data_IF_140431280207
#
_entry.id   IF_140431280207
#
_cell.length_a   1.000
_cell.length_b   1.000
_cell.length_c   1.000
_cell.angle_alpha   90.00
_cell.angle_beta   90.00
_cell.angle_gamma   90.00
#
_symmetry.space_group_name_H-M   'P 1'
#
loop_
_entity.id
_entity.type
_entity.pdbx_description
1 polymer ?
#
# COMPACT_ATOMS: atom_id res chain seq x y z
N UNK A 1 -7.15 40.83 7.11
CA UNK A 1 -7.73 41.69 6.58
C UNK A 1 -6.55 43.05 6.10
N UNK A 2 -6.04 43.04 4.91
CA UNK A 2 -4.74 44.61 4.76
C UNK A 2 -5.58 45.59 5.12
N UNK A 3 -4.57 46.07 6.22
CA UNK A 3 -4.05 47.49 6.73
C UNK A 3 -3.41 47.93 5.72
N UNK A 4 -4.31 49.55 5.28
CA UNK A 4 -3.90 50.45 4.52
C UNK A 4 -3.48 51.26 5.45
N UNK A 5 -2.10 51.72 5.91
CA UNK A 5 -1.67 53.24 6.17
C UNK A 5 -1.46 54.14 5.19
N UNK A 6 -2.02 54.87 5.38
CA UNK A 6 -1.93 56.44 4.27
C UNK A 6 -0.92 57.28 5.08
N UNK A 7 0.39 57.31 4.09
CA UNK A 7 1.61 57.91 4.06
C UNK A 7 2.90 57.82 3.70
N UNK A 8 2.70 56.51 3.39
CA UNK A 8 4.03 56.19 2.65
C UNK A 8 3.43 55.86 1.09
N UNK A 9 4.53 56.30 0.43
CA UNK A 9 4.57 56.41 -1.35
C UNK A 9 4.85 54.35 -1.57
N UNK A 10 3.53 53.91 -0.86
CA UNK A 10 3.67 52.12 -0.99
C UNK A 10 2.28 51.74 -1.04
N UNK A 11 2.03 50.64 -0.95
CA UNK A 11 0.96 49.61 -0.59
C UNK A 11 1.75 48.74 0.20
N UNK A 12 1.62 48.77 1.93
CA UNK A 12 2.11 47.43 2.60
C UNK A 12 1.61 46.63 2.85
N UNK A 13 1.31 45.11 2.41
CA UNK A 13 0.80 43.71 2.83
C UNK A 13 1.54 43.32 3.88
N UNK A 14 1.01 43.30 4.88
CA UNK A 14 0.53 42.42 5.95
C UNK A 14 0.14 41.17 5.88
N UNK A 15 0.79 39.98 5.81
CA UNK A 15 0.10 38.34 5.89
C UNK A 15 0.01 37.86 7.09
N UNK A 16 -1.11 37.34 7.84
CA UNK A 16 -0.64 36.73 8.77
C UNK A 16 -1.52 35.41 8.87
N UNK A 17 -0.42 34.40 8.80
CA UNK A 17 -1.05 32.92 8.71
C UNK A 17 -1.50 32.69 9.85
N UNK A 18 -2.35 31.47 10.28
CA UNK A 18 -2.97 30.72 11.19
C UNK A 18 -3.05 29.44 10.56
N UNK A 19 -2.14 28.62 11.02
CA UNK A 19 -1.07 28.79 12.23
C UNK A 19 -0.08 29.46 11.44
N UNK A 20 0.75 30.30 12.57
CA UNK A 20 2.24 30.67 11.95
C UNK A 20 3.13 30.02 11.44
N UNK A 21 3.75 30.61 10.13
CA UNK A 21 4.96 30.07 9.51
C UNK A 21 5.52 29.04 10.22
N UNK A 22 6.20 29.59 11.41
CA UNK A 22 7.25 28.51 12.09
C UNK A 22 6.81 27.56 12.49
N UNK A 23 5.51 27.39 13.08
CA UNK A 23 4.79 26.70 13.71
C UNK A 23 4.44 25.58 12.02
N UNK A 24 4.04 25.72 11.11
CA UNK A 24 3.43 25.23 10.17
C UNK A 24 5.23 24.23 9.67
N UNK A 25 6.13 25.04 9.72
CA UNK A 25 7.29 24.84 8.97
C UNK A 25 7.65 23.99 9.63
N UNK A 26 7.90 23.64 11.09
CA UNK A 26 8.00 22.81 12.02
C UNK A 26 6.92 21.21 11.82
N UNK A 27 5.58 21.93 11.53
CA UNK A 27 4.92 20.53 11.38
C UNK A 27 5.01 19.33 10.31
N UNK A 28 5.46 20.18 9.15
CA UNK A 28 5.58 20.00 8.03
C UNK A 28 7.01 18.88 7.81
N UNK A 29 8.05 19.84 8.93
CA UNK A 29 9.51 18.93 8.81
C UNK A 29 9.23 17.68 9.57
N UNK A 30 8.80 17.81 11.22
CA UNK A 30 8.19 16.38 11.81
C UNK A 30 7.25 15.57 10.77
N UNK A 31 6.23 15.77 9.90
CA UNK A 31 5.95 15.25 9.23
C UNK A 31 6.60 14.18 7.95
N UNK A 32 7.74 14.96 7.52
CA UNK A 32 8.69 14.54 6.67
C UNK A 32 9.57 13.57 7.03
N UNK A 33 9.81 13.30 8.63
CA UNK A 33 10.65 12.98 9.11
C UNK A 33 9.89 11.25 9.56
N UNK A 34 8.65 11.75 9.87
CA UNK A 34 7.81 10.51 9.84
C UNK A 34 7.35 9.44 8.91
N UNK A 35 7.66 10.38 7.63
CA UNK A 35 7.54 9.28 6.42
C UNK A 35 8.33 8.95 5.47
N UNK A 36 9.54 9.36 5.96
CA UNK A 36 10.91 8.88 6.08
C UNK A 36 10.99 7.23 6.14
N UNK A 37 10.40 6.57 7.21
CA UNK A 37 10.20 5.22 7.89
C UNK A 37 9.13 4.69 7.47
N UNK A 38 9.56 3.61 6.39
CA UNK A 38 7.90 3.08 6.24
C UNK A 38 7.59 1.56 6.65
N UNK A 39 8.68 1.49 7.79
CA UNK A 39 8.71 -0.17 8.11
C UNK A 39 7.38 0.26 9.01
N UNK A 40 6.39 1.15 9.35
CA UNK A 40 5.14 0.48 10.36
C UNK A 40 4.43 0.69 9.23
N UNK A 41 4.49 1.19 8.03
CA UNK A 41 3.49 0.57 6.86
C UNK A 41 3.75 -0.37 6.56
N UNK A 42 4.80 -1.35 5.97
CA UNK A 42 5.91 -2.37 4.96
C UNK A 42 4.80 -3.33 6.03
N UNK A 43 5.19 -3.55 7.60
CA UNK A 43 4.63 -4.30 8.46
C UNK A 43 3.06 -4.53 8.44
N UNK A 44 2.39 -3.91 7.55
CA UNK A 44 0.72 -4.17 7.77
C UNK A 44 0.66 -5.35 6.41
N UNK A 45 1.73 -4.80 5.39
CA UNK A 45 1.22 -4.95 4.06
C UNK A 45 1.84 -6.73 4.24
N UNK A 46 2.65 -6.98 5.25
CA UNK A 46 2.56 -8.48 5.28
C UNK A 46 1.74 -9.39 5.03
N UNK A 47 0.64 -9.24 6.67
CA UNK A 47 -0.36 -9.90 6.44
C UNK A 47 -1.50 -9.83 5.38
N UNK A 48 -1.50 -8.92 4.39
CA UNK A 48 -2.74 -8.36 3.74
C UNK A 48 -1.71 -9.33 2.30
N UNK A 49 -0.36 -9.55 2.14
CA UNK A 49 0.45 -10.14 0.74
C UNK A 49 -0.22 -11.80 1.19
N UNK A 50 -0.29 -12.27 2.41
CA UNK A 50 -0.63 -13.60 2.81
C UNK A 50 -1.70 -14.01 2.75
N UNK A 51 -2.94 -12.81 3.01
CA UNK A 51 -4.60 -12.99 2.59
C UNK A 51 -4.61 -13.04 1.37
N UNK A 52 -4.00 -12.41 0.07
CA UNK A 52 -3.81 -12.45 -0.88
C UNK A 52 -3.54 -13.82 -1.75
N UNK A 53 -2.51 -14.29 -1.21
CA UNK A 53 -1.79 -15.44 -1.28
C UNK A 53 -2.32 -16.58 -1.26
N UNK A 54 -3.25 -16.75 -0.35
CA UNK A 54 -4.59 -17.90 0.48
C UNK A 54 -5.50 -18.03 -0.98
N UNK A 55 -6.19 -16.62 -0.68
CA UNK A 55 -6.96 -16.57 -1.97
C UNK A 55 -6.77 -16.76 -3.52
N UNK A 56 -5.41 -16.21 -3.87
CA UNK A 56 -4.84 -17.22 -4.70
C UNK A 56 -4.62 -18.72 -4.99
N UNK A 57 -4.11 -19.52 -4.23
CA UNK A 57 -4.26 -20.42 -4.08
C UNK A 57 -5.52 -21.05 -3.65
N UNK A 58 -6.22 -20.82 -3.25
CA UNK A 58 -7.77 -21.57 -3.11
C UNK A 58 -8.79 -21.07 -4.33
N UNK A 59 -8.12 -20.15 -5.35
CA UNK A 59 -9.50 -19.75 -6.54
C UNK A 59 -8.12 -20.57 -7.45
N UNK A 60 -7.30 -21.12 -7.55
CA UNK A 60 -5.98 -21.58 -8.23
C UNK A 60 -6.08 -20.38 -9.61
N UNK A 61 -6.00 -19.33 -9.02
CA UNK A 61 -5.32 -18.26 -9.88
C UNK A 61 -6.42 -17.32 -10.09
N UNK A 62 -7.25 -17.72 -10.08
CA UNK A 62 -8.43 -16.72 -10.67
C UNK A 62 -8.99 -15.56 -9.82
N UNK A 63 -8.65 -15.47 -8.94
CA UNK A 63 -8.44 -14.55 -7.99
C UNK A 63 -7.40 -13.13 -8.49
N UNK A 64 -6.95 -13.06 -9.66
CA UNK A 64 -5.95 -12.66 -10.33
C UNK A 64 -6.45 -12.40 -11.57
N UNK A 65 -7.26 -12.85 -12.07
CA UNK A 65 -7.28 -12.60 -13.40
C UNK A 65 -7.13 -13.52 -13.99
N UNK A 66 -6.78 -15.19 -13.74
CA UNK A 66 -6.05 -16.10 -14.69
C UNK A 66 -6.41 -17.47 -14.10
N UNK A 67 -7.46 -18.00 -14.47
CA UNK A 67 -7.00 -19.49 -13.38
C UNK A 67 -5.84 -20.42 -14.14
N UNK A 68 -4.81 -21.03 -12.94
CA UNK A 68 -3.76 -21.93 -13.45
C UNK A 68 -4.17 -23.07 -15.03
N UNK A 69 -3.31 -23.01 -15.41
CA UNK A 69 -3.19 -24.03 -16.24
C UNK A 69 -3.44 -25.76 -15.84
N UNK A 70 -4.48 -26.44 -15.67
CA UNK A 70 -4.99 -27.67 -15.16
C UNK A 70 -3.40 -27.97 -15.15
N UNK A 71 -3.73 -29.47 -14.55
CA UNK A 71 -2.32 -30.11 -14.55
C UNK A 71 -2.58 -31.34 -15.33
N UNK A 72 -1.85 -32.18 -15.80
CA UNK A 72 -1.66 -33.20 -16.21
C UNK A 72 -2.72 -34.19 -15.62
N UNK A 73 -3.37 -34.82 -16.56
CA UNK A 73 -4.56 -35.50 -15.66
C UNK A 73 -4.05 -37.04 -15.30
N UNK A 74 -2.93 -37.69 -15.92
CA UNK A 74 -2.27 -38.87 -14.77
C UNK A 74 -1.56 -38.19 -14.09
N UNK A 75 -0.69 -36.91 -13.80
CA UNK A 75 -0.57 -36.77 -12.70
C UNK A 75 -1.36 -36.24 -11.75
N UNK A 76 -2.53 -35.64 -12.07
CA UNK A 76 -3.87 -35.68 -11.15
C UNK A 76 -4.48 -36.91 -10.30
N UNK A 77 -4.62 -38.19 -11.48
CA UNK A 77 -4.85 -39.22 -10.70
C UNK A 77 -3.84 -39.91 -9.71
N UNK A 78 -2.29 -39.79 -10.34
CA UNK A 78 -1.21 -40.38 -9.08
C UNK A 78 -1.51 -39.46 -8.15
N UNK A 79 -1.49 -38.07 -8.09
CA UNK A 79 -1.54 -37.03 -6.83
C UNK A 79 -2.72 -37.41 -5.95
N UNK A 80 -3.72 -37.46 -6.45
CA UNK A 80 -5.14 -37.97 -5.65
C UNK A 80 -4.78 -39.74 -5.10
N UNK A 81 -4.10 -40.28 -5.70
CA UNK A 81 -4.50 -41.98 -5.23
C UNK A 81 -2.74 -41.50 -4.04
N UNK A 82 -2.24 -40.56 -3.99
CA UNK A 82 -1.29 -40.74 -2.62
C UNK A 82 -1.72 -39.43 -1.90
N UNK A 83 -2.83 -39.21 -1.97
CA UNK A 83 -3.66 -38.51 -0.79
C UNK A 83 -3.79 -37.05 -0.41
N UNK A 84 -2.98 -36.43 -1.88
CA UNK A 84 -2.69 -35.00 -1.90
C UNK A 84 -3.94 -33.98 -2.79
N UNK A 85 -5.18 -34.96 -2.42
CA UNK A 85 -6.05 -33.79 -3.35
C UNK A 85 -5.95 -33.79 -4.78
N UNK A 86 -6.85 -32.67 -5.33
CA UNK A 86 -6.92 -32.26 -6.36
C UNK A 86 -6.60 -30.90 -6.76
N UNK A 87 -6.18 -30.29 -5.97
CA UNK A 87 -5.95 -28.44 -6.13
C UNK A 87 -4.79 -28.06 -6.33
N UNK A 88 -4.46 -27.66 -7.56
CA UNK A 88 -3.59 -27.22 -8.10
C UNK A 88 -2.34 -26.41 -7.36
N UNK A 89 -1.03 -26.18 -7.40
CA UNK A 89 -0.03 -25.96 -6.21
C UNK A 89 -0.09 -26.16 -4.90
N UNK A 90 -1.06 -27.13 -4.77
CA UNK A 90 -1.19 -27.97 -3.42
C UNK A 90 -0.70 -29.03 -3.75
N UNK A 91 0.69 -29.55 -3.19
CA UNK A 91 1.04 -31.89 -3.17
C UNK A 91 1.17 -31.54 -1.49
N UNK A 92 2.71 -31.19 -1.31
CA UNK A 92 2.78 -31.57 -0.20
C UNK A 92 2.27 -29.98 1.10
N UNK A 93 1.35 -29.56 0.47
CA UNK A 93 1.41 -27.75 1.25
C UNK A 93 2.28 -27.29 1.74
N UNK A 94 3.53 -27.27 1.18
CA UNK A 94 4.65 -26.27 1.65
C UNK A 94 5.13 -25.25 0.96
N UNK A 95 4.68 -25.45 -0.32
CA UNK A 95 4.29 -24.12 -1.44
C UNK A 95 3.16 -22.77 -0.79
N UNK A 96 2.30 -23.55 -0.42
CA UNK A 96 1.15 -22.62 -0.20
C UNK A 96 1.72 -21.77 1.54
N UNK A 97 2.01 -23.52 1.90
CA UNK A 97 2.83 -22.47 3.45
C UNK A 97 3.69 -21.49 2.97
N UNK A 98 4.69 -21.55 2.99
CA UNK A 98 5.64 -20.72 2.88
C UNK A 98 5.16 -19.18 2.16
N UNK A 99 3.83 -18.98 1.47
CA UNK A 99 3.54 -17.47 1.19
C UNK A 99 2.47 -17.24 2.01
N UNK A 100 1.77 -17.74 2.57
CA UNK A 100 0.49 -17.52 3.34
C UNK A 100 0.88 -17.34 4.92
N UNK A 101 2.10 -17.46 5.20
CA UNK A 101 2.70 -17.03 6.53
C UNK A 101 2.83 -18.17 7.42
N UNK A 102 2.83 -19.39 6.88
CA UNK A 102 3.55 -20.93 7.36
C UNK A 102 4.66 -20.86 7.16
N UNK A 103 5.25 -22.22 7.42
CA UNK A 103 6.34 -22.46 7.60
C UNK A 103 7.41 -22.43 5.79
N UNK A 104 8.31 -21.47 6.06
CA UNK A 104 9.58 -21.22 4.69
C UNK A 104 8.71 -19.74 4.58
N UNK A 105 7.96 -19.14 5.38
CA UNK A 105 7.28 -17.65 4.84
C UNK A 105 8.83 -16.94 5.36
N UNK A 106 8.89 -15.54 4.41
CA UNK A 106 9.68 -14.50 5.27
C UNK A 106 8.87 -13.06 4.95
N UNK A 107 9.03 -12.42 5.74
CA UNK A 107 8.74 -11.00 5.63
C UNK A 107 10.01 -10.08 6.25
N UNK A 108 10.27 -9.59 5.08
CA UNK A 108 12.04 -8.42 5.65
C UNK A 108 11.37 -7.10 5.02
N UNK A 109 11.54 -6.34 6.46
CA UNK A 109 11.25 -4.98 5.85
C UNK A 109 12.24 -4.28 6.22
N UNK A 110 12.88 -3.53 5.66
CA UNK A 110 13.75 -2.35 5.44
C UNK A 110 13.12 -0.64 5.80
N UNK A 111 13.95 0.57 5.67
CA UNK A 111 13.19 1.37 5.81
C UNK A 111 12.35 2.23 5.05
N UNK A 112 12.53 1.51 3.75
CA UNK A 112 11.95 2.11 2.20
C UNK A 112 11.52 0.74 1.31
N UNK A 113 12.26 -0.11 2.02
CA UNK A 113 11.35 -1.65 1.30
C UNK A 113 10.72 -2.52 2.26
N UNK A 114 10.19 -3.69 1.85
CA UNK A 114 9.72 -4.71 1.90
C UNK A 114 9.59 -5.77 0.97
N UNK A 115 10.06 -6.95 1.33
CA UNK A 115 9.89 -8.57 0.89
C UNK A 115 9.68 -8.85 1.65
N UNK A 116 8.02 -9.73 0.83
CA UNK A 116 6.79 -10.52 1.29
C UNK A 116 6.99 -12.07 -0.04
N UNK A 117 7.06 -13.25 0.77
CA UNK A 117 7.08 -14.33 0.30
C UNK A 117 7.81 -15.54 0.81
N UNK A 118 8.17 -16.05 -0.32
CA UNK A 118 9.17 -17.64 0.11
C UNK A 118 10.47 -16.99 0.83
N UNK A 119 11.17 -17.36 1.79
CA UNK A 119 12.41 -17.73 2.31
C UNK A 119 13.53 -18.27 1.20
N UNK A 120 14.64 -17.68 2.07
CA UNK A 120 15.97 -18.11 0.77
C UNK A 120 15.95 -19.98 0.29
N UNK A 121 15.30 -20.44 2.00
CA UNK A 121 15.72 -21.92 2.24
C UNK A 121 14.70 -22.62 1.23
N UNK A 122 13.36 -22.00 1.54
CA UNK A 122 11.94 -22.19 0.90
C UNK A 122 12.37 -22.09 -1.05
N UNK A 123 12.65 -21.51 -1.37
CA UNK A 123 12.81 -20.74 -3.09
C UNK A 123 14.33 -22.07 -3.42
N UNK A 124 14.77 -22.72 -2.83
CA UNK A 124 15.79 -23.67 -3.04
C UNK A 124 14.51 -25.10 -3.31
N UNK A 125 13.20 -25.04 -2.98
CA UNK A 125 12.61 -26.04 -3.28
C UNK A 125 12.51 -26.13 -5.00
N UNK A 126 12.56 -27.47 -5.10
CA UNK A 126 12.95 -27.96 -7.03
C UNK A 126 11.75 -27.22 -7.69
N UNK A 127 10.73 -27.54 -7.16
CA UNK A 127 9.43 -27.54 -8.03
C UNK A 127 8.46 -26.70 -7.97
N UNK A 128 9.25 -25.52 -6.81
CA UNK A 128 8.40 -23.85 -6.42
C UNK A 128 8.98 -23.15 -7.68
N UNK A 129 10.02 -23.35 -8.48
CA UNK A 129 10.38 -22.78 -9.65
C UNK A 129 9.70 -23.14 -11.12
N UNK A 130 9.51 -24.34 -11.10
CA UNK A 130 9.00 -24.89 -12.11
C UNK A 130 7.30 -24.93 -12.00
N UNK A 131 7.16 -24.22 -10.99
CA UNK A 131 5.63 -24.22 -10.87
C UNK A 131 5.54 -22.80 -11.48
N UNK A 132 5.78 -21.71 -10.98
CA UNK A 132 6.34 -20.15 -10.60
C UNK A 132 6.23 -19.66 -12.51
N UNK A 133 6.76 -20.46 -13.17
CA UNK A 133 7.18 -20.33 -14.65
C UNK A 133 5.91 -20.54 -14.93
N UNK A 134 5.41 -22.05 -14.94
CA UNK A 134 4.09 -22.29 -16.04
C UNK A 134 2.79 -21.46 -15.11
N UNK A 135 2.91 -21.14 -13.73
CA UNK A 135 1.38 -20.42 -13.34
C UNK A 135 1.87 -19.24 -11.90
N UNK A 136 1.64 -17.86 -12.75
CA UNK A 136 2.27 -16.95 -12.06
C UNK A 136 1.60 -16.93 -10.55
N UNK A 137 2.24 -17.61 -9.29
CA UNK A 137 1.22 -17.56 -7.74
C UNK A 137 1.63 -15.99 -7.34
N UNK A 138 2.31 -15.33 -7.83
CA UNK A 138 2.62 -13.74 -7.28
C UNK A 138 1.97 -12.92 -8.36
N UNK A 139 0.76 -12.82 -8.40
CA UNK A 139 -0.19 -11.55 -9.10
C UNK A 139 -0.73 -10.78 -8.05
N UNK A 140 -0.74 -9.47 -8.47
CA UNK A 140 -1.71 -9.01 -7.80
C UNK A 140 -3.12 -7.88 -8.65
N UNK A 141 -3.89 -8.66 -8.84
CA UNK A 141 -5.06 -7.68 -8.93
C UNK A 141 -5.56 -6.36 -8.90
N UNK A 142 -5.94 -5.47 -9.62
CA UNK A 142 -6.62 -4.07 -9.30
C UNK A 142 -7.02 -4.16 -7.87
N UNK A 143 -7.87 -4.74 -7.65
CA UNK A 143 -8.14 -5.16 -6.49
C UNK A 143 -7.86 -5.03 -5.33
N UNK A 144 -6.66 -5.82 -5.55
CA UNK A 144 -5.92 -6.09 -4.06
C UNK A 144 -4.22 -4.91 -3.77
N UNK A 145 -4.31 -4.39 -5.50
CA UNK A 145 -3.51 -3.24 -5.54
C UNK A 145 -4.35 -2.18 -4.68
N UNK A 146 -5.48 -1.98 -4.61
CA UNK A 146 -5.97 -0.73 -4.55
C UNK A 146 -6.13 -0.84 -2.81
N UNK A 147 -6.59 -2.21 -2.67
CA UNK A 147 -6.04 -2.70 -0.81
C UNK A 147 -4.72 -1.88 -0.08
N UNK A 148 -3.58 -2.28 -0.59
CA UNK A 148 -2.17 -1.58 -0.98
C UNK A 148 -2.65 0.07 -0.48
N UNK A 149 -2.86 0.81 -1.67
CA UNK A 149 -3.00 1.91 -1.83
C UNK A 149 -3.82 2.57 -0.81
N UNK A 150 -4.96 2.18 0.06
CA UNK A 150 -5.54 2.61 0.88
C UNK A 150 -5.01 2.73 2.01
N UNK A 151 -4.30 1.60 2.12
CA UNK A 151 -3.44 1.02 3.18
C UNK A 151 -2.75 2.67 3.54
N UNK A 152 -2.03 2.40 2.58
CA UNK A 152 -0.62 3.46 2.28
C UNK A 152 -1.35 4.97 2.88
N UNK A 153 -2.85 5.47 1.99
CA UNK A 153 -3.07 6.47 2.40
C UNK A 153 -3.54 6.78 3.74
N UNK A 154 -4.08 5.79 4.39
CA UNK A 154 -4.48 5.64 5.74
C UNK A 154 -3.11 6.16 6.27
N UNK A 155 -2.03 5.82 6.36
CA UNK A 155 -1.09 5.28 6.97
C UNK A 155 -0.20 6.47 6.50
N UNK A 156 -0.18 7.25 5.58
CA UNK A 156 0.22 8.93 5.38
C UNK A 156 -0.61 9.60 6.21
N UNK A 157 -2.02 10.13 6.24
CA UNK A 157 -3.07 10.36 6.68
C UNK A 157 -2.95 10.47 8.25
N UNK A 158 -2.96 9.00 9.07
CA UNK A 158 -2.23 8.93 10.42
C UNK A 158 -0.78 9.96 10.67
N UNK A 159 -0.29 9.50 9.53
CA UNK A 159 1.59 10.51 10.17
C UNK A 159 1.11 11.62 9.97
N UNK A 160 0.72 12.63 9.03
CA UNK A 160 -0.19 13.82 9.21
C UNK A 160 -0.66 14.38 10.83
N UNK A 161 -1.21 13.68 10.94
CA UNK A 161 -2.36 13.89 12.03
C UNK A 161 -1.11 13.92 13.23
N UNK A 162 -0.24 12.70 13.25
CA UNK A 162 0.63 12.75 14.42
C UNK A 162 1.70 13.96 14.52
N UNK A 163 2.14 14.46 13.44
CA UNK A 163 3.15 15.47 13.27
C UNK A 163 2.10 16.54 13.30
N UNK A 164 1.23 16.97 13.50
CA UNK A 164 0.54 18.17 14.05
C UNK A 164 -0.40 18.49 12.30
N UNK A 165 -0.04 18.08 11.04
CA UNK A 165 -0.59 18.60 9.88
C UNK A 165 -2.25 18.40 9.95
N UNK A 166 -2.78 19.06 9.69
CA UNK A 166 -4.00 18.77 9.12
C UNK A 166 -5.21 18.98 9.38
N UNK A 167 -5.11 18.52 11.50
CA UNK A 167 -6.47 18.75 12.30
C UNK A 167 -7.17 20.41 12.46
N UNK A 168 -6.30 21.38 12.47
CA UNK A 168 -6.52 22.78 13.05
C UNK A 168 -5.91 24.12 12.24
N UNK A 169 -5.29 23.79 10.84
CA UNK A 169 -5.02 24.77 10.29
C UNK A 169 -5.47 24.20 8.60
N UNK A 170 -5.78 23.38 8.26
CA UNK A 170 -6.79 23.35 7.31
C UNK A 170 -8.03 24.02 7.45
N UNK A 171 -8.70 25.20 6.38
CA UNK A 171 -9.31 25.49 5.97
C UNK A 171 -10.86 24.46 5.89
N UNK A 172 -11.91 24.56 6.98
CA UNK A 172 -13.09 23.68 6.46
C UNK A 172 -13.33 22.79 5.43
N UNK A 173 -13.63 23.49 4.45
CA UNK A 173 -13.31 22.98 2.55
C UNK A 173 -12.15 22.03 2.59
N UNK A 174 -10.96 22.25 2.80
CA UNK A 174 -10.16 21.36 3.08
C UNK A 174 -10.21 19.76 3.92
N UNK A 175 -10.57 20.10 5.00
CA UNK A 175 -10.99 19.30 5.98
C UNK A 175 -11.96 18.32 5.57
N UNK A 176 -13.44 18.27 4.63
CA UNK A 176 -14.15 17.79 4.18
C UNK A 176 -13.71 16.67 3.38
N UNK A 177 -12.65 16.81 3.00
CA UNK A 177 -12.05 16.20 1.46
C UNK A 177 -12.79 15.81 0.46
N UNK A 178 -13.67 17.12 0.14
CA UNK A 178 -14.70 17.10 -0.64
C UNK A 178 -14.77 18.26 -1.61
N UNK A 179 -14.05 18.37 -3.18
CA UNK A 179 -14.28 19.47 -3.77
C UNK A 179 -13.30 19.99 -4.19
N UNK A 180 -12.46 20.48 -5.04
CA UNK A 180 -11.95 21.43 -6.02
C UNK A 180 -12.36 22.30 -5.68
N UNK A 181 -12.30 23.43 -4.74
CA UNK A 181 -12.82 25.09 -4.89
C UNK A 181 -12.03 25.47 -5.77
N UNK A 182 -12.42 25.50 -6.99
CA UNK A 182 -12.44 26.70 -8.24
C UNK A 182 -13.03 28.16 -7.61
N UNK A 183 -11.88 28.54 -7.12
CA UNK A 183 -11.46 29.92 -7.05
C UNK A 183 -11.81 30.73 -8.68
N UNK A 184 -12.50 30.81 -8.65
CA UNK A 184 -12.74 32.00 -10.01
C UNK A 184 -12.89 33.51 -9.44
N UNK A 185 -11.39 33.78 -9.97
CA UNK A 185 -10.74 34.74 -9.54
C UNK A 185 -11.26 35.22 -11.06
N UNK A 186 -12.34 36.24 -10.92
CA UNK A 186 -12.56 36.80 -12.52
C UNK A 186 -13.22 38.02 -12.38
N UNK A 187 -13.15 38.61 -11.03
CA UNK A 187 -14.13 40.26 -11.34
C UNK A 187 -13.31 41.48 -11.46
N UNK A 188 -13.46 42.16 -13.04
CA UNK A 188 -13.17 43.29 -12.51
C UNK A 188 -11.89 43.58 -13.21
N UNK A 189 -11.58 43.85 -14.37
CA UNK A 189 -10.92 45.30 -14.80
C UNK A 189 -11.83 46.02 -16.04
N UNK A 190 -12.19 47.24 -15.83
CA UNK A 190 -12.91 47.97 -16.47
C UNK A 190 -12.26 48.06 -17.98
#
# INVERSE_FOLDING_TARGET
MPTISPGERGVRFEFRTNPPLEKFGYEIGRFAQSIDDWRGLLRTFSPLFQRHMAEQFETEGAATGGRWAAVDPDYARRKQRSGHGTKIGVYSGQLRSSMTGGGGYSAEVGRHEGSFGMSAASRALPYGRHFAERRPVVRISRRQLHEYLELTKQWVIAEARKAGVGNESLPEAIRLGGGVATHSVLAGVP
#
